data_IF_055013728028
#
_entry.id   IF_055013728028
#
_cell.length_a   1.000
_cell.length_b   1.000
_cell.length_c   1.000
_cell.angle_alpha   90.00
_cell.angle_beta   90.00
_cell.angle_gamma   90.00
#
_symmetry.space_group_name_H-M   'P 1'
#
loop_
_entity.id
_entity.type
_entity.pdbx_description
1 polymer ?
#
# COMPACT_ATOMS: atom_id res chain seq x y z
N UNK A 1 -0.95 3.51 23.29
CA UNK A 1 -1.22 4.38 22.45
C UNK A 1 0.07 4.90 21.18
N UNK A 2 0.96 5.60 20.95
CA UNK A 2 1.79 5.94 20.19
C UNK A 2 2.57 4.96 19.29
N UNK A 3 2.65 3.25 20.15
CA UNK A 3 3.22 2.13 19.38
C UNK A 3 2.63 2.23 17.94
N UNK A 4 1.22 1.89 18.40
CA UNK A 4 0.52 1.40 16.88
C UNK A 4 0.64 2.60 16.49
N UNK A 5 0.48 3.93 16.63
CA UNK A 5 0.66 5.02 15.18
C UNK A 5 1.81 4.87 14.29
N UNK A 6 3.24 4.85 15.50
CA UNK A 6 4.54 4.79 14.81
C UNK A 6 4.61 3.34 14.15
N UNK A 7 3.97 2.46 14.26
CA UNK A 7 4.07 1.04 13.26
C UNK A 7 3.61 1.11 12.29
N UNK A 8 1.74 1.64 12.21
CA UNK A 8 1.46 2.12 11.40
C UNK A 8 1.90 2.96 10.22
N UNK A 9 2.10 4.46 10.93
CA UNK A 9 3.12 5.12 9.84
C UNK A 9 4.33 4.68 8.65
N UNK A 10 5.18 3.76 10.12
CA UNK A 10 6.25 3.25 9.22
C UNK A 10 5.90 2.42 8.51
N UNK A 11 4.74 1.20 8.54
CA UNK A 11 4.59 0.35 7.63
C UNK A 11 3.70 1.06 6.13
N UNK A 12 3.25 2.13 6.42
CA UNK A 12 2.65 2.70 5.32
C UNK A 12 3.80 3.74 4.46
N UNK A 13 5.11 4.12 5.05
CA UNK A 13 5.95 4.81 4.54
C UNK A 13 7.29 3.33 3.74
N UNK A 14 6.63 2.50 4.23
CA UNK A 14 7.84 1.16 3.56
C UNK A 14 6.70 1.11 2.23
N UNK A 15 5.53 0.87 2.29
CA UNK A 15 4.73 0.47 1.59
C UNK A 15 4.81 1.43 0.15
N UNK A 16 4.66 2.71 0.34
CA UNK A 16 4.71 3.51 -0.54
C UNK A 16 5.97 3.67 -1.33
N UNK A 17 6.90 3.40 -0.46
CA UNK A 17 8.55 3.59 -1.03
C UNK A 17 9.23 2.33 -1.70
N UNK A 18 8.61 1.30 -1.31
CA UNK A 18 8.89 0.43 -2.17
C UNK A 18 8.50 0.30 -3.89
N UNK A 19 9.93 -0.25 -4.40
CA UNK A 19 10.38 0.36 -6.14
C UNK A 19 9.16 -1.30 -6.57
N UNK A 20 8.79 -2.03 -5.77
CA UNK A 20 8.22 -2.86 -6.61
C UNK A 20 6.79 -2.69 -6.57
N UNK A 21 5.77 -3.13 -7.44
CA UNK A 21 4.28 -2.84 -7.77
C UNK A 21 3.80 -3.73 -6.17
N UNK A 22 2.94 -2.88 -5.48
CA UNK A 22 2.27 -3.45 -4.25
C UNK A 22 0.86 -3.01 -4.38
N UNK A 23 -0.62 -4.06 -4.24
CA UNK A 23 -1.63 -3.76 -4.57
C UNK A 23 -2.15 -4.15 -2.52
N UNK A 24 -3.05 -3.51 -2.32
CA UNK A 24 -3.94 -4.49 -1.19
C UNK A 24 -5.32 -4.47 -1.91
N UNK A 25 -5.47 -5.76 -1.61
CA UNK A 25 -7.22 -5.87 -2.35
C UNK A 25 -8.10 -6.47 -1.44
N UNK A 26 -9.25 -6.24 -1.73
CA UNK A 26 -10.00 -7.39 -0.85
C UNK A 26 -10.78 -8.84 -1.58
N UNK A 27 -10.70 -9.63 -0.55
CA UNK A 27 -10.50 -10.97 -1.51
C UNK A 27 -11.55 -11.53 -1.43
N UNK A 28 -12.92 -10.60 -0.47
CA UNK A 28 -14.39 -11.23 -1.06
C UNK A 28 -15.11 -10.68 -2.25
N UNK A 29 -14.66 -9.52 -2.15
CA UNK A 29 -14.91 -8.29 -3.82
C UNK A 29 -14.06 -8.16 -4.70
N UNK A 30 -12.57 -8.47 -4.84
CA UNK A 30 -11.80 -8.37 -5.45
C UNK A 30 -11.74 -6.92 -5.68
N UNK A 31 -11.86 -6.47 -5.19
CA UNK A 31 -11.46 -4.72 -4.99
C UNK A 31 -10.12 -4.34 -4.48
N UNK A 32 -9.65 -3.12 -5.34
CA UNK A 32 -8.18 -2.26 -5.21
C UNK A 32 -8.49 -1.83 -4.00
N UNK A 33 -8.19 -1.92 -2.58
CA UNK A 33 -8.10 -0.99 -1.36
C UNK A 33 -7.14 0.02 -1.65
N UNK A 34 -5.73 -0.07 -2.00
CA UNK A 34 -4.61 0.37 -1.92
C UNK A 34 -3.57 0.44 -3.00
N UNK A 35 -3.05 1.32 -3.80
CA UNK A 35 -1.83 1.17 -4.22
C UNK A 35 -0.62 1.27 -4.24
N UNK A 36 0.71 1.54 -3.93
CA UNK A 36 1.58 2.28 -4.35
C UNK A 36 2.07 3.08 -5.34
N UNK A 37 2.77 3.72 -5.42
CA UNK A 37 3.36 4.44 -6.02
C UNK A 37 3.48 3.63 -7.46
N UNK A 38 5.00 2.90 -7.02
CA UNK A 38 5.38 1.59 -8.60
C UNK A 38 3.90 1.10 -9.07
N UNK A 39 2.80 0.65 -8.24
CA UNK A 39 1.55 -0.20 -9.31
C UNK A 39 0.91 0.55 -9.71
N UNK A 40 0.91 2.30 -9.56
CA UNK A 40 0.47 3.14 -10.27
C UNK A 40 0.86 3.36 -11.23
N UNK A 41 1.85 3.39 -11.70
CA UNK A 41 2.94 3.35 -12.68
C UNK A 41 2.77 2.28 -13.67
N UNK A 42 2.53 1.19 -13.08
CA UNK A 42 2.42 -0.12 -14.30
C UNK A 42 0.91 0.17 -14.30
N UNK A 43 -0.08 0.09 -13.85
CA UNK A 43 -1.22 0.04 -14.21
C UNK A 43 -1.83 1.18 -15.12
N UNK A 44 -0.56 2.19 -15.12
CA UNK A 44 -0.86 3.28 -16.39
C UNK A 44 -1.54 4.22 -15.66
N UNK A 45 -1.83 4.58 -14.76
CA UNK A 45 -1.82 6.05 -14.27
C UNK A 45 -1.08 7.28 -13.99
#
# INVERSE_FOLDING_TARGET
MRELETSESYSRALFHAAQTGLLIVDLSTGRILDVNHAAAQILGR
#
